data_IF_846686403849
#
_entry.id   IF_846686403849
#
_cell.length_a   1.000
_cell.length_b   1.000
_cell.length_c   1.000
_cell.angle_alpha   90.00
_cell.angle_beta   90.00
_cell.angle_gamma   90.00
#
_symmetry.space_group_name_H-M   'P 1'
#
loop_
_entity.id
_entity.type
_entity.pdbx_description
1 polymer ?
#
# COMPACT_ATOMS: atom_id res chain seq x y z
N UNK A 1 2.04 2.93 9.39
CA UNK A 1 2.64 3.28 10.69
C UNK A 1 2.59 4.84 10.51
N UNK A 2 2.23 5.15 11.08
CA UNK A 2 2.13 7.08 10.91
C UNK A 2 2.67 7.27 12.44
N UNK A 3 3.30 6.46 13.50
CA UNK A 3 3.29 7.50 15.00
C UNK A 3 5.11 7.52 14.68
N UNK A 4 5.36 8.91 14.73
CA UNK A 4 6.62 9.24 15.05
C UNK A 4 7.88 8.65 15.73
N UNK A 5 7.31 8.32 17.20
CA UNK A 5 8.29 8.24 18.49
C UNK A 5 7.37 7.36 18.95
N UNK A 6 7.86 6.84 20.24
CA UNK A 6 6.93 5.91 21.20
C UNK A 6 5.98 7.01 22.05
N UNK A 7 6.06 7.97 22.26
CA UNK A 7 5.24 8.85 22.91
C UNK A 7 3.97 9.59 22.32
N UNK A 8 4.29 9.14 20.61
CA UNK A 8 3.21 9.67 19.92
C UNK A 8 2.14 8.41 19.68
N UNK A 9 2.94 6.67 19.36
CA UNK A 9 2.31 5.94 19.40
C UNK A 9 1.42 5.71 20.66
N UNK A 10 2.05 5.43 22.09
CA UNK A 10 1.11 5.88 23.32
C UNK A 10 -0.01 6.57 23.05
N UNK A 11 0.12 7.84 22.74
CA UNK A 11 -0.69 8.60 22.67
C UNK A 11 -2.09 8.01 21.60
N UNK A 12 -1.39 7.41 20.39
CA UNK A 12 -2.87 6.74 19.14
C UNK A 12 -3.45 5.60 19.94
N UNK A 13 -2.31 4.74 20.03
CA UNK A 13 -2.98 3.90 21.12
C UNK A 13 -4.36 4.02 22.33
N UNK A 14 -3.80 4.73 23.17
CA UNK A 14 -5.03 5.37 24.32
C UNK A 14 -5.96 5.82 23.90
N UNK A 15 -5.83 6.27 22.21
CA UNK A 15 -7.41 6.83 21.53
C UNK A 15 -8.36 5.73 21.19
N UNK A 16 -7.65 4.60 20.40
CA UNK A 16 -8.46 3.26 20.02
C UNK A 16 -9.83 3.15 21.65
N UNK A 17 -11.18 3.28 20.52
CA UNK A 17 -12.04 3.03 21.30
C UNK A 17 -12.22 1.45 21.37
N UNK A 18 -12.48 0.57 22.58
CA UNK A 18 -12.62 -0.98 22.72
C UNK A 18 -14.19 -1.13 23.00
N UNK A 19 -14.78 -0.58 23.36
CA UNK A 19 -16.08 -0.72 23.68
C UNK A 19 -16.73 0.79 23.67
N UNK A 20 -18.27 0.66 24.35
CA UNK A 20 -19.14 1.89 24.82
C UNK A 20 -19.53 1.53 26.01
N UNK A 21 -19.99 2.15 27.04
CA UNK A 21 -20.85 2.14 28.05
C UNK A 21 -22.41 1.80 27.49
N UNK A 22 -23.32 1.41 28.80
CA UNK A 22 -24.52 1.27 28.56
C UNK A 22 -25.44 2.72 28.16
N UNK A 23 -24.94 3.70 28.75
CA UNK A 23 -25.00 4.93 27.73
C UNK A 23 -24.56 5.83 26.81
N UNK A 24 -24.08 4.97 25.89
CA UNK A 24 -23.43 5.30 24.39
C UNK A 24 -22.23 6.23 24.82
N UNK A 25 -20.73 6.23 25.89
CA UNK A 25 -20.16 6.86 25.80
C UNK A 25 -18.48 5.71 25.45
N UNK A 26 -17.74 6.32 24.63
CA UNK A 26 -16.95 5.46 24.61
C UNK A 26 -15.62 5.16 24.88
N UNK A 27 -15.38 4.04 25.59
CA UNK A 27 -14.31 3.45 26.22
C UNK A 27 -13.21 3.07 25.57
N UNK A 28 -11.69 3.78 26.34
CA UNK A 28 -10.53 3.59 25.36
C UNK A 28 -9.47 2.56 25.60
N UNK A 29 -8.64 2.41 24.99
CA UNK A 29 -7.68 1.51 25.56
C UNK A 29 -6.95 2.34 26.64
N UNK A 30 -6.86 3.93 26.60
CA UNK A 30 -6.48 4.22 27.98
C UNK A 30 -6.94 3.98 29.52
N UNK A 31 -8.47 4.03 29.21
CA UNK A 31 -9.61 3.89 30.23
C UNK A 31 -9.21 2.11 30.74
N UNK A 32 -8.74 1.38 29.62
CA UNK A 32 -8.84 -0.17 30.10
C UNK A 32 -7.10 0.44 30.84
N UNK A 33 -6.33 0.84 30.77
CA UNK A 33 -4.97 1.03 31.30
C UNK A 33 -3.95 0.01 30.98
N UNK A 34 -4.36 -0.31 29.24
CA UNK A 34 -3.36 -1.55 28.31
C UNK A 34 -2.51 -0.59 27.16
N UNK A 35 -2.46 0.41 27.27
CA UNK A 35 -1.80 1.12 26.61
C UNK A 35 -0.07 1.08 26.52
N UNK A 36 0.27 0.84 27.75
CA UNK A 36 1.87 0.25 28.31
C UNK A 36 1.99 -1.00 27.71
N UNK A 37 1.28 -2.13 27.75
CA UNK A 37 1.18 -2.92 27.22
C UNK A 37 1.22 -3.66 25.39
N UNK A 38 0.07 -2.68 25.37
CA UNK A 38 0.14 -2.33 23.63
C UNK A 38 1.85 -1.46 22.98
N UNK A 39 2.06 -0.78 23.76
CA UNK A 39 2.84 -0.16 22.86
C UNK A 39 4.64 -1.22 23.38
N UNK A 40 4.20 -1.76 24.49
CA UNK A 40 6.08 -2.90 24.91
C UNK A 40 5.89 -4.07 23.33
N UNK A 41 4.64 -3.96 23.12
CA UNK A 41 4.81 -4.88 22.31
C UNK A 41 4.96 -4.33 20.28
N UNK A 42 4.64 -3.19 20.36
CA UNK A 42 4.96 -2.46 19.78
C UNK A 42 6.30 -1.62 19.06
N UNK A 43 6.99 -1.37 20.25
CA UNK A 43 8.19 -1.13 20.56
C UNK A 43 9.07 -1.03 18.88
N UNK A 44 9.59 -2.79 18.58
CA UNK A 44 10.21 -2.49 17.07
C UNK A 44 10.01 -3.02 16.22
N UNK A 45 8.07 -3.05 16.16
CA UNK A 45 7.16 -2.96 15.16
C UNK A 45 7.49 -0.87 14.98
N UNK A 46 7.77 -0.22 15.40
CA UNK A 46 7.96 0.84 14.45
C UNK A 46 9.08 1.16 13.72
N UNK A 47 10.04 0.32 13.63
CA UNK A 47 11.08 0.48 12.92
C UNK A 47 10.89 -0.33 11.73
N UNK A 48 11.18 0.21 10.17
CA UNK A 48 11.27 -0.23 8.85
C UNK A 48 12.50 -1.55 9.53
N UNK A 49 12.41 -2.69 8.49
CA UNK A 49 13.15 -3.42 8.27
C UNK A 49 13.82 -2.94 7.04
N UNK A 50 15.50 -2.76 7.17
CA UNK A 50 16.23 -2.80 6.31
C UNK A 50 16.80 -4.15 6.00
N UNK A 51 16.90 -4.51 4.58
CA UNK A 51 17.28 -5.74 4.11
C UNK A 51 17.69 -5.80 2.66
N UNK A 52 18.56 -6.45 2.61
CA UNK A 52 19.30 -6.43 0.73
C UNK A 52 18.45 -7.05 -0.03
N UNK A 53 18.37 -7.17 -1.57
CA UNK A 53 17.79 -7.71 -2.44
C UNK A 53 19.11 -8.43 -2.88
N UNK A 54 18.64 -9.68 -3.58
CA UNK A 54 19.90 -10.34 -4.35
C UNK A 54 20.68 -9.72 -5.48
N UNK A 55 19.67 -8.23 -5.66
CA UNK A 55 20.86 -7.81 -6.51
C UNK A 55 21.18 -6.69 -5.62
N UNK A 56 21.87 -6.88 -4.77
CA UNK A 56 22.52 -5.45 -3.45
C UNK A 56 21.26 -4.60 -3.72
N UNK A 57 20.36 -3.93 -3.89
CA UNK A 57 19.58 -2.75 -4.04
C UNK A 57 19.14 -3.23 -1.99
N UNK A 58 19.13 -2.23 -1.41
CA UNK A 58 18.37 -1.81 -0.20
C UNK A 58 17.10 -1.84 -0.47
N UNK A 59 16.33 -2.71 0.57
CA UNK A 59 14.76 -2.91 0.78
C UNK A 59 13.88 -2.31 2.11
N UNK A 60 13.23 -1.49 1.96
CA UNK A 60 12.66 -1.30 3.12
C UNK A 60 11.29 -2.26 3.33
N UNK A 61 11.41 -2.70 4.57
CA UNK A 61 9.84 -3.52 4.88
C UNK A 61 8.96 -3.20 6.13
N UNK A 62 8.17 -2.83 5.97
CA UNK A 62 7.23 -2.37 6.95
C UNK A 62 6.03 -2.17 6.95
N UNK A 63 4.87 -2.73 8.45
CA UNK A 63 4.11 -2.98 8.27
C UNK A 63 3.73 -3.98 7.29
N UNK A 64 2.54 -4.58 7.48
CA UNK A 64 1.79 -5.44 6.77
C UNK A 64 0.50 -5.10 6.25
N UNK A 65 0.12 -3.95 5.85
CA UNK A 65 -1.37 -4.16 5.53
C UNK A 65 -2.01 -4.52 4.23
N UNK A 66 -2.64 -5.20 4.63
CA UNK A 66 -3.49 -6.11 3.44
C UNK A 66 -4.39 -4.90 2.45
N UNK A 67 -4.42 -5.14 1.13
CA UNK A 67 -5.05 -4.20 0.25
C UNK A 67 -6.46 -4.21 0.59
N UNK A 68 -7.26 -5.95 0.47
CA UNK A 68 -8.55 -5.67 1.02
C UNK A 68 -9.17 -4.88 2.43
N UNK A 69 -8.15 -4.70 3.33
CA UNK A 69 -8.57 -4.35 4.38
C UNK A 69 -7.78 -3.06 5.28
N UNK A 70 -6.96 -2.84 4.98
CA UNK A 70 -6.44 -1.41 4.56
C UNK A 70 -5.63 -0.55 2.97
N UNK A 71 -4.62 0.22 3.32
CA UNK A 71 -4.52 0.17 2.18
C UNK A 71 -3.44 -0.36 1.19
N UNK A 72 -3.13 -1.53 1.70
CA UNK A 72 -2.30 -2.54 1.12
C UNK A 72 -0.74 -2.16 0.39
N UNK A 73 0.06 -1.04 1.02
CA UNK A 73 0.94 -0.57 0.38
C UNK A 73 1.62 -0.06 1.75
N UNK A 74 3.69 0.23 1.44
CA UNK A 74 4.66 -0.32 2.41
C UNK A 74 4.04 0.91 3.65
N UNK A 75 4.33 1.47 4.58
CA UNK A 75 4.22 2.26 5.95
C UNK A 75 4.74 3.66 5.33
N UNK A 76 4.11 4.77 5.49
CA UNK A 76 4.58 6.13 5.50
C UNK A 76 5.75 6.42 5.97
N UNK A 77 6.35 5.45 6.88
CA UNK A 77 7.37 5.84 7.73
C UNK A 77 8.73 4.66 6.99
N UNK A 78 8.68 4.06 6.27
CA UNK A 78 9.46 3.49 5.39
C UNK A 78 9.81 4.40 4.06
N UNK A 79 8.50 4.91 3.56
CA UNK A 79 8.79 5.43 2.26
C UNK A 79 9.57 6.98 2.98
N UNK A 80 8.73 7.72 3.71
CA UNK A 80 9.53 9.01 4.11
C UNK A 80 10.93 8.73 4.69
N UNK A 81 11.64 7.80 5.20
CA UNK A 81 13.09 7.50 5.57
C UNK A 81 13.70 7.00 4.49
N UNK A 82 12.98 6.22 3.39
CA UNK A 82 13.63 6.01 1.65
C UNK A 82 14.09 7.18 1.00
N UNK A 83 13.03 8.16 1.41
CA UNK A 83 13.46 9.69 0.43
C UNK A 83 14.40 10.37 1.18
N UNK A 84 14.90 9.99 2.35
CA UNK A 84 15.75 10.50 2.76
C UNK A 84 17.03 10.07 2.58
N UNK A 85 17.63 8.83 2.14
CA UNK A 85 18.32 7.81 2.04
C UNK A 85 18.86 7.95 0.87
N UNK A 86 17.98 7.80 -0.34
CA UNK A 86 18.24 7.60 -1.87
C UNK A 86 17.62 8.79 -2.71
N UNK A 87 18.43 8.64 -3.74
CA UNK A 87 18.12 9.76 -4.93
C UNK A 87 16.66 9.29 -5.31
N UNK A 88 16.19 7.69 -5.63
CA UNK A 88 15.49 7.32 -6.01
C UNK A 88 14.31 6.16 -5.47
N UNK A 89 13.32 6.29 -5.00
CA UNK A 89 12.69 5.23 -3.99
C UNK A 89 11.55 4.93 -5.03
N UNK A 90 11.28 3.10 -5.17
CA UNK A 90 10.27 2.99 -5.90
C UNK A 90 9.47 1.83 -4.49
N UNK A 91 8.15 2.38 -5.36
CA UNK A 91 7.14 1.55 -3.62
C UNK A 91 5.97 0.64 -4.53
N UNK A 92 5.07 -0.53 -4.14
CA UNK A 92 4.42 -0.71 -4.39
C UNK A 92 3.22 -0.18 -3.83
N UNK A 93 2.04 -0.59 -4.80
CA UNK A 93 0.55 -0.52 -4.30
C UNK A 93 -0.19 -1.83 -4.52
N UNK A 94 -0.68 -2.42 -3.61
CA UNK A 94 -0.80 -3.66 -3.66
C UNK A 94 -2.07 -3.65 -4.54
N UNK A 95 -2.44 -4.99 -5.22
CA UNK A 95 -3.57 -5.57 -6.32
C UNK A 95 -3.39 -4.25 -7.09
N UNK A 96 -4.46 -4.82 -8.23
CA UNK A 96 -4.96 -3.98 -9.01
C UNK A 96 -4.68 -2.75 -9.53
N UNK A 97 -4.32 -1.84 -10.49
CA UNK A 97 -4.25 -0.19 -10.30
C UNK A 97 -5.90 0.27 -9.87
N UNK A 98 -6.43 -0.31 -10.03
CA UNK A 98 -8.19 0.23 -9.61
C UNK A 98 -8.38 0.00 -8.38
N UNK A 99 -7.14 -0.67 -7.67
CA UNK A 99 -7.43 -0.58 -5.88
C UNK A 99 -6.90 -0.10 -5.42
N UNK A 100 -4.90 -0.78 -5.56
CA UNK A 100 -4.16 -0.28 -5.22
C UNK A 100 -3.26 1.22 -4.79
N UNK A 101 -3.50 1.55 -6.78
CA UNK A 101 -2.85 2.79 -6.87
C UNK A 101 -3.93 3.52 -6.34
N UNK A 102 -5.23 3.61 -6.35
CA UNK A 102 -6.34 4.15 -5.77
C UNK A 102 -6.18 4.86 -3.99
N UNK A 103 -5.53 3.56 -3.96
CA UNK A 103 -5.45 3.71 -2.10
C UNK A 103 -4.57 4.18 -2.08
N UNK A 104 -3.22 3.92 -2.96
CA UNK A 104 -1.53 4.68 -2.29
C UNK A 104 -2.21 6.44 -2.57
N UNK A 105 -2.84 6.42 -3.93
CA UNK A 105 -2.83 8.17 -3.86
C UNK A 105 -3.62 8.65 -3.16
N UNK A 106 -5.09 7.86 -2.74
CA UNK A 106 -6.00 8.75 -1.93
C UNK A 106 -5.88 8.67 -0.51
N UNK A 107 -5.08 7.82 -0.12
CA UNK A 107 -4.93 7.35 1.40
C UNK A 107 -3.87 7.86 1.50
N UNK A 108 -2.27 6.75 0.83
CA UNK A 108 -1.21 7.09 1.51
C UNK A 108 -0.47 8.96 1.47
N UNK A 109 -1.06 8.99 0.33
CA UNK A 109 0.25 10.06 -0.45
C UNK A 109 -0.97 11.46 0.35
N UNK A 110 -2.10 11.45 0.34
CA UNK A 110 -3.17 12.38 0.98
C UNK A 110 -2.45 13.07 2.65
N UNK A 111 -2.44 11.34 3.13
CA UNK A 111 -2.30 11.08 4.53
C UNK A 111 -0.68 11.67 4.78
N UNK A 112 0.12 11.44 4.12
CA UNK A 112 1.77 11.61 4.07
C UNK A 112 2.16 12.85 3.23
N UNK A 113 1.50 13.79 2.58
CA UNK A 113 1.82 14.69 1.86
C UNK A 113 3.06 13.95 0.95
N UNK A 114 3.03 12.91 0.27
CA UNK A 114 3.52 12.29 -0.63
C UNK A 114 2.73 12.80 -2.04
N UNK A 115 4.05 12.89 -3.35
CA UNK A 115 3.68 13.24 -4.66
C UNK A 115 4.13 12.27 -5.58
N UNK A 116 3.82 11.10 -6.25
CA UNK A 116 4.81 10.09 -6.64
C UNK A 116 5.47 11.07 -7.88
N UNK A 117 6.66 11.06 -8.65
CA UNK A 117 7.16 11.64 -9.35
C UNK A 117 6.34 10.85 -10.97
N UNK A 118 6.22 9.67 -11.40
CA UNK A 118 5.77 8.69 -12.17
C UNK A 118 5.46 7.76 -11.77
N UNK A 119 4.37 6.79 -12.41
CA UNK A 119 3.89 5.36 -12.02
C UNK A 119 4.34 4.63 -13.09
N UNK A 120 4.68 3.20 -12.59
CA UNK A 120 5.03 2.16 -13.52
C UNK A 120 4.01 1.34 -13.52
N UNK A 121 3.03 1.32 -14.47
CA UNK A 121 2.10 0.37 -14.81
C UNK A 121 2.49 -1.26 -15.46
N UNK A 122 2.65 -1.98 -14.15
CA UNK A 122 2.89 -3.68 -14.81
C UNK A 122 1.75 -4.42 -15.78
N UNK A 123 1.71 -4.35 -16.95
CA UNK A 123 0.72 -5.28 -17.77
C UNK A 123 1.41 -6.42 -18.67
N UNK A 124 0.95 -7.55 -17.95
CA UNK A 124 1.58 -9.12 -18.36
C UNK A 124 0.82 -9.04 -19.09
N UNK A 125 1.18 -9.92 -20.31
CA UNK A 125 0.03 -10.98 -21.62
C UNK A 125 -0.49 -11.55 -21.09
N UNK A 126 -0.47 -12.42 -19.67
CA UNK A 126 -0.88 -13.49 -19.36
C UNK A 126 -2.23 -12.59 -18.33
N UNK A 127 -2.17 -11.37 -17.84
CA UNK A 127 -3.14 -10.91 -17.33
C UNK A 127 -4.03 -10.19 -18.66
N UNK A 128 -3.00 -9.80 -19.75
CA UNK A 128 -4.47 -9.06 -20.83
C UNK A 128 -4.93 -10.19 -21.99
N UNK A 129 -4.63 -11.72 -21.60
CA UNK A 129 -5.41 -12.66 -21.91
C UNK A 129 -6.75 -13.22 -21.17
N UNK A 130 -6.22 -13.06 -19.78
CA UNK A 130 -7.21 -13.12 -18.77
C UNK A 130 -8.40 -12.10 -18.91
N UNK A 131 -7.80 -11.28 -19.05
CA UNK A 131 -9.17 -10.06 -19.28
C UNK A 131 -10.10 -10.03 -20.10
N UNK A 132 -9.20 -10.65 -21.32
CA UNK A 132 -9.94 -10.94 -22.68
C UNK A 132 -11.07 -12.31 -22.36
N UNK A 133 -10.54 -13.14 -21.16
CA UNK A 133 -12.08 -14.23 -21.25
C UNK A 133 -11.14 -15.45 -21.19
N UNK A 134 -9.89 -15.54 -21.08
CA UNK A 134 -9.38 -16.80 -21.35
C UNK A 134 -9.32 -17.10 -20.00
N UNK A 135 -9.18 -18.71 -19.76
CA UNK A 135 -9.16 -19.56 -18.58
C UNK A 135 -7.98 -19.45 -17.95
N UNK A 136 -7.60 -19.45 -16.64
CA UNK A 136 -6.38 -19.72 -16.26
C UNK A 136 -4.90 -21.00 -16.93
N UNK A 137 -6.03 -21.75 -16.94
CA UNK A 137 -5.15 -23.07 -17.40
C UNK A 137 -4.64 -23.21 -18.64
N UNK A 138 -5.36 -22.06 -19.62
CA UNK A 138 -5.25 -21.94 -20.91
C UNK A 138 -4.55 -20.71 -21.30
N UNK A 139 -3.40 -20.00 -20.13
CA UNK A 139 -3.20 -18.93 -20.53
C UNK A 139 -1.35 -18.89 -21.00
N UNK A 140 -0.87 -19.76 -20.76
CA UNK A 140 -0.05 -20.65 -21.78
C UNK A 140 -0.07 -20.53 -23.16
N UNK A 141 -1.24 -20.55 -23.85
CA UNK A 141 -1.22 -21.01 -25.19
C UNK A 141 -1.44 -19.52 -25.86
N UNK A 142 -0.77 -19.46 -26.88
CA UNK A 142 -1.10 -18.46 -27.84
C UNK A 142 -2.82 -17.86 -27.88
N UNK A 143 -3.21 -16.42 -27.82
CA UNK A 143 -4.70 -16.18 -28.05
C UNK A 143 -4.56 -14.78 -28.48
N UNK A 144 -3.99 -14.63 -29.73
CA UNK A 144 -4.04 -12.66 -30.13
C UNK A 144 -5.55 -12.28 -29.91
N UNK A 145 -6.53 -12.83 -30.15
CA UNK A 145 -8.00 -11.87 -30.26
C UNK A 145 -8.44 -11.95 -28.15
N UNK A 146 -8.07 -12.78 -27.81
CA UNK A 146 -8.14 -12.49 -26.13
C UNK A 146 -7.17 -11.44 -25.64
N UNK A 147 -5.94 -11.18 -26.22
CA UNK A 147 -5.11 -10.53 -25.39
C UNK A 147 -6.24 -8.66 -26.31
N UNK A 148 -6.12 -8.98 -27.13
CA UNK A 148 -6.62 -7.84 -27.98
C UNK A 148 -7.71 -7.21 -27.35
N UNK A 149 -8.90 -8.01 -26.81
CA UNK A 149 -10.07 -8.06 -26.08
C UNK A 149 -9.31 -7.53 -24.73
N UNK A 150 -8.64 -7.99 -24.04
CA UNK A 150 -7.99 -7.64 -22.51
C UNK A 150 -7.38 -6.02 -23.01
N UNK A 151 -6.69 -5.69 -24.01
CA UNK A 151 -6.13 -4.29 -23.63
C UNK A 151 -7.28 -3.03 -23.47
N UNK A 152 -8.45 -3.35 -23.65
CA UNK A 152 -9.63 -2.55 -23.36
C UNK A 152 -9.49 -1.88 -21.45
N UNK A 153 -8.94 -3.26 -20.56
CA UNK A 153 -8.94 -2.89 -19.46
C UNK A 153 -7.91 -2.47 -19.07
N UNK A 154 -6.64 -2.64 -19.62
CA UNK A 154 -5.43 -2.11 -19.27
C UNK A 154 -5.60 -0.50 -19.93
N UNK A 155 -6.15 -0.35 -20.92
CA UNK A 155 -6.67 1.51 -21.00
C UNK A 155 -7.25 2.26 -20.22
N UNK A 156 -8.13 1.31 -19.71
CA UNK A 156 -9.08 1.93 -18.60
C UNK A 156 -7.93 2.43 -17.22
N UNK A 157 -7.36 1.17 -16.85
CA UNK A 157 -5.83 1.32 -15.72
C UNK A 157 -5.12 2.76 -15.95
N UNK A 158 -4.62 2.60 -17.44
CA UNK A 158 -4.41 3.86 -17.79
C UNK A 158 -4.51 5.39 -17.60
N UNK A 159 -6.36 5.17 -17.91
CA UNK A 159 -7.14 6.41 -18.18
C UNK A 159 -7.23 6.81 -16.17
N UNK A 160 -7.05 5.45 -15.19
CA UNK A 160 -7.46 6.30 -13.80
C UNK A 160 -6.30 6.46 -13.21
N UNK A 161 -5.26 6.10 -13.52
CA UNK A 161 -4.07 6.55 -13.22
C UNK A 161 -3.70 8.49 -13.55
N UNK A 162 -4.09 8.61 -15.05
CA UNK A 162 -3.65 9.94 -15.63
C UNK A 162 -4.32 11.15 -14.92
N UNK A 163 -5.77 10.66 -14.07
CA UNK A 163 -6.43 11.19 -13.23
C UNK A 163 -5.93 12.04 -11.91
N UNK A 164 -4.99 10.82 -11.34
CA UNK A 164 -4.00 11.92 -10.40
C UNK A 164 -2.82 12.68 -10.76
N UNK A 165 -3.04 13.23 -12.21
CA UNK A 165 -1.47 14.03 -13.06
C UNK A 165 -0.28 13.64 -12.71
N UNK A 166 0.19 12.32 -12.92
CA UNK A 166 1.02 11.97 -13.09
C UNK A 166 1.48 11.39 -13.83
N UNK A 167 2.72 11.28 -14.55
CA UNK A 167 2.93 10.23 -16.15
C UNK A 167 2.88 8.77 -15.66
N UNK A 168 2.48 8.45 -16.50
CA UNK A 168 2.33 6.53 -16.27
C UNK A 168 3.31 6.08 -17.19
N UNK A 169 3.84 5.03 -17.41
CA UNK A 169 4.93 4.06 -18.07
C UNK A 169 4.29 2.38 -17.92
N UNK A 170 3.91 2.00 -18.90
CA UNK A 170 3.62 0.44 -19.07
C UNK A 170 4.82 -0.10 -19.60
N UNK A 171 5.29 -1.28 -18.72
CA UNK A 171 5.87 -2.34 -18.57
C UNK A 171 5.17 -3.53 -18.71
#
# INVERSE_FOLDING_TARGET
MLAEDMKDLKRRLGRIIVAYTFDGKPVTAEDLQAVGSMAALLKDALKPNLIQTLEHTPALVHGGPFANIAHGCNSVRATTTALKLADYVITEAGFGADLGAEKFFDIKCRKAGLHPDAVVLVATIRALKYNGGVLKDELSNENLEALKKGIVNLEKHIENLQKFGVPVVVT
#
